data_IF_297404607806
#
_entry.id   IF_297404607806
#
_cell.length_a   1.000
_cell.length_b   1.000
_cell.length_c   1.000
_cell.angle_alpha   90.00
_cell.angle_beta   90.00
_cell.angle_gamma   90.00
#
_symmetry.space_group_name_H-M   'P 1'
#
loop_
_entity.id
_entity.type
_entity.pdbx_description
1 polymer ?
#
# COMPACT_ATOMS: atom_id res chain seq x y z
N UNK A 1 -13.10 12.91 -29.28
CA UNK A 1 -11.97 13.28 -28.83
C UNK A 1 -12.67 14.93 -28.75
N UNK A 2 -12.47 15.43 -27.36
CA UNK A 2 -12.57 16.53 -27.35
C UNK A 2 -11.23 17.60 -26.49
N UNK A 3 -10.89 18.99 -27.07
CA UNK A 3 -10.09 19.54 -26.16
C UNK A 3 -10.83 20.56 -24.84
N UNK A 4 -10.87 20.49 -23.50
CA UNK A 4 -10.81 21.27 -22.81
C UNK A 4 -10.14 22.47 -22.28
N UNK A 5 -10.29 23.91 -22.27
CA UNK A 5 -9.55 25.01 -22.47
C UNK A 5 -9.62 25.11 -21.26
N UNK A 6 -9.28 25.09 -20.22
CA UNK A 6 -9.34 26.08 -18.94
C UNK A 6 -8.48 27.40 -18.62
N UNK A 7 -9.54 28.59 -18.18
CA UNK A 7 -8.41 29.63 -17.79
C UNK A 7 -7.43 29.23 -16.39
N UNK A 8 -6.35 30.25 -16.47
CA UNK A 8 -5.59 30.32 -15.41
C UNK A 8 -6.48 30.18 -14.09
N UNK A 9 -7.29 30.73 -13.30
CA UNK A 9 -7.78 30.92 -12.12
C UNK A 9 -8.84 29.84 -12.25
N UNK A 10 -9.20 28.61 -13.62
CA UNK A 10 -9.98 27.72 -13.56
C UNK A 10 -12.05 27.86 -13.29
N UNK A 11 -12.06 29.27 -13.58
CA UNK A 11 -13.15 29.74 -13.43
C UNK A 11 -13.96 29.94 -14.78
N UNK A 12 -13.51 29.51 -15.46
CA UNK A 12 -14.09 29.20 -16.98
C UNK A 12 -13.66 28.23 -17.87
N UNK A 13 -14.47 27.24 -17.99
CA UNK A 13 -13.97 25.90 -19.01
C UNK A 13 -14.77 25.93 -20.42
N UNK A 14 -13.97 25.76 -21.61
CA UNK A 14 -14.44 25.99 -23.23
C UNK A 14 -14.25 24.18 -23.55
N UNK A 15 -15.49 23.89 -23.99
CA UNK A 15 -15.08 22.62 -25.06
C UNK A 15 -15.15 22.29 -26.44
N UNK A 16 -14.29 22.25 -26.90
CA UNK A 16 -14.45 22.10 -28.63
C UNK A 16 -14.04 20.59 -28.80
N UNK A 17 -14.97 20.71 -30.08
CA UNK A 17 -14.70 19.36 -30.80
C UNK A 17 -13.96 19.72 -32.38
N UNK A 18 -13.27 20.85 -32.59
CA UNK A 18 -12.69 21.24 -34.04
C UNK A 18 -11.84 19.97 -34.22
N UNK A 19 -11.62 19.15 -34.96
CA UNK A 19 -10.29 17.88 -35.60
C UNK A 19 -8.85 18.35 -35.07
N UNK A 20 -8.76 19.62 -35.78
CA UNK A 20 -7.25 20.11 -36.77
C UNK A 20 -7.14 21.00 -35.15
N UNK A 21 -7.94 21.11 -34.31
CA UNK A 21 -7.46 22.13 -33.07
C UNK A 21 -6.53 20.77 -31.95
N UNK A 22 -8.06 19.43 -32.06
CA UNK A 22 -7.12 18.33 -31.26
C UNK A 22 -6.17 18.01 -31.35
N UNK A 23 -5.81 17.90 -33.14
CA UNK A 23 -4.51 17.15 -33.51
C UNK A 23 -3.23 17.95 -33.18
N UNK A 24 -3.50 19.37 -33.70
CA UNK A 24 -2.08 19.99 -33.16
C UNK A 24 -2.01 20.08 -31.53
N UNK A 25 -2.91 20.38 -30.60
CA UNK A 25 -2.67 20.55 -29.10
C UNK A 25 -2.15 18.81 -28.92
N UNK A 26 -2.68 17.42 -29.54
CA UNK A 26 -2.31 16.44 -29.38
C UNK A 26 -0.65 16.28 -29.29
N UNK A 27 -0.58 16.67 -30.42
CA UNK A 27 0.90 16.74 -31.13
C UNK A 27 1.74 17.26 -30.11
N UNK A 28 1.16 18.53 -29.81
CA UNK A 28 2.22 19.55 -29.14
C UNK A 28 2.53 18.76 -27.82
N UNK A 29 1.24 18.40 -27.25
CA UNK A 29 1.53 17.82 -25.91
C UNK A 29 2.65 16.58 -26.14
N UNK A 30 2.74 15.43 -26.89
CA UNK A 30 3.17 14.66 -27.19
C UNK A 30 4.80 14.84 -27.57
N UNK A 31 4.76 15.74 -28.05
CA UNK A 31 6.51 16.71 -28.19
C UNK A 31 7.17 17.05 -26.22
N UNK A 32 5.66 18.01 -25.69
CA UNK A 32 6.86 18.25 -24.66
C UNK A 32 6.86 16.87 -23.27
N UNK A 33 5.78 16.07 -23.45
CA UNK A 33 6.17 14.63 -22.82
C UNK A 33 7.41 14.00 -23.24
N UNK A 34 7.72 14.08 -24.74
CA UNK A 34 8.97 13.27 -24.94
C UNK A 34 10.17 13.79 -24.57
N UNK A 35 10.25 15.04 -23.95
CA UNK A 35 11.33 16.13 -23.34
C UNK A 35 11.02 15.58 -21.85
N UNK A 36 9.90 15.38 -21.12
CA UNK A 36 10.18 15.15 -19.98
C UNK A 36 10.55 13.96 -19.18
N UNK A 37 11.20 13.59 -18.33
CA UNK A 37 11.40 12.46 -17.42
C UNK A 37 10.11 12.37 -16.59
N UNK A 38 10.05 10.88 -16.15
CA UNK A 38 8.86 10.65 -16.22
C UNK A 38 8.78 10.63 -14.90
N UNK A 39 7.81 11.50 -14.00
CA UNK A 39 7.66 11.86 -12.66
C UNK A 39 7.19 10.81 -11.83
N UNK A 40 6.28 10.08 -12.60
CA UNK A 40 5.27 9.38 -11.73
C UNK A 40 5.63 7.70 -12.74
N UNK A 41 6.14 6.61 -12.07
CA UNK A 41 6.17 4.98 -12.78
C UNK A 41 4.77 4.49 -12.38
N UNK A 42 4.15 3.71 -13.40
CA UNK A 42 2.82 3.21 -13.00
C UNK A 42 3.23 1.37 -13.46
N UNK A 43 2.99 1.16 -12.93
CA UNK A 43 3.28 -0.89 -13.23
C UNK A 43 2.18 -1.78 -12.91
N UNK A 44 1.76 -2.63 -13.64
CA UNK A 44 0.25 -3.37 -13.36
C UNK A 44 0.90 -5.02 -13.79
N UNK A 45 2.09 -4.85 -13.93
CA UNK A 45 2.91 -6.57 -13.88
C UNK A 45 3.10 -6.94 -12.23
N UNK A 46 2.48 -7.90 -11.75
CA UNK A 46 3.18 -8.29 -10.45
C UNK A 46 4.12 -8.86 -10.47
N UNK A 47 5.09 -9.16 -11.29
CA UNK A 47 6.35 -9.74 -10.94
C UNK A 47 7.46 -8.70 -10.96
N UNK A 48 7.16 -7.48 -12.24
CA UNK A 48 7.79 -6.01 -12.21
C UNK A 48 7.59 -5.20 -10.92
N UNK A 49 6.18 -5.32 -10.23
CA UNK A 49 6.12 -4.74 -9.39
C UNK A 49 6.50 -5.03 -8.13
N UNK A 50 6.68 -6.51 -7.94
CA UNK A 50 7.79 -6.97 -6.91
C UNK A 50 9.11 -6.40 -6.84
N UNK A 51 9.62 -6.44 -8.11
CA UNK A 51 10.80 -6.53 -8.29
C UNK A 51 11.09 -4.84 -8.40
N UNK A 52 10.31 -3.77 -8.35
CA UNK A 52 10.47 -2.41 -8.59
C UNK A 52 10.41 -2.41 -6.74
N UNK A 53 9.53 -2.84 -6.28
CA UNK A 53 9.39 -2.61 -4.56
C UNK A 53 10.48 -3.21 -4.25
N UNK A 54 10.98 -4.01 -4.31
CA UNK A 54 12.03 -4.89 -3.58
C UNK A 54 13.80 -3.94 -3.93
N UNK A 55 13.93 -3.76 -5.09
CA UNK A 55 14.98 -3.04 -5.56
C UNK A 55 15.00 -1.29 -4.73
N UNK A 56 13.94 -0.59 -4.27
CA UNK A 56 13.37 0.62 -4.15
C UNK A 56 13.39 0.48 -2.39
N UNK A 57 13.06 -0.36 -2.04
CA UNK A 57 12.76 -0.83 -0.22
C UNK A 57 14.17 -0.51 0.58
N UNK A 58 14.39 0.58 0.74
CA UNK A 58 15.24 1.32 1.94
C UNK A 58 15.05 0.22 2.97
N UNK A 59 16.54 -0.09 3.77
CA UNK A 59 16.16 -1.10 5.59
C UNK A 59 16.02 -0.30 5.85
N UNK A 60 16.58 1.51 6.34
CA UNK A 60 16.28 2.30 7.11
C UNK A 60 15.21 3.07 7.72
N UNK A 61 14.34 2.77 7.38
CA UNK A 61 12.71 3.19 7.89
C UNK A 61 11.77 2.82 6.53
N UNK A 62 10.66 2.31 7.32
CA UNK A 62 9.10 1.73 6.35
C UNK A 62 7.79 2.33 7.29
N UNK A 63 7.14 3.25 6.62
CA UNK A 63 6.02 3.67 6.82
C UNK A 63 4.74 3.35 5.91
N UNK A 64 3.98 2.24 6.72
CA UNK A 64 2.51 1.68 6.13
C UNK A 64 1.31 2.42 6.22
N UNK A 65 0.59 2.86 5.30
CA UNK A 65 -0.78 3.29 5.47
C UNK A 65 -1.57 2.61 4.90
N UNK A 66 -2.28 1.69 5.61
CA UNK A 66 -3.41 0.79 4.42
C UNK A 66 -4.50 0.37 5.84
N UNK A 67 -5.43 -0.01 4.94
CA UNK A 67 -6.72 -0.25 6.22
C UNK A 67 -6.43 -1.51 6.65
N UNK A 68 -6.08 -2.59 6.49
CA UNK A 68 -5.59 -3.75 7.47
C UNK A 68 -4.83 -3.31 7.77
N UNK A 69 -4.12 -4.09 9.68
CA UNK A 69 -2.77 -3.49 9.88
C UNK A 69 -1.74 -4.50 8.77
N UNK A 70 0.02 -4.19 8.49
CA UNK A 70 0.45 -4.76 7.67
C UNK A 70 1.20 -5.98 8.28
N UNK A 71 1.08 -7.35 7.62
CA UNK A 71 1.66 -8.25 8.46
C UNK A 71 2.81 -8.61 7.95
N UNK A 72 3.00 -7.90 6.91
CA UNK A 72 4.45 -7.96 6.31
C UNK A 72 5.75 -8.89 6.85
N UNK A 73 5.81 -8.49 8.19
CA UNK A 73 7.18 -8.56 9.06
C UNK A 73 6.56 -10.03 9.90
N UNK A 74 5.78 -10.21 9.70
CA UNK A 74 5.49 -11.77 9.98
C UNK A 74 4.77 -12.93 8.89
N UNK A 75 5.19 -12.47 7.60
CA UNK A 75 5.08 -13.61 6.67
C UNK A 75 6.37 -14.07 6.34
N UNK A 76 6.18 -15.55 7.24
CA UNK A 76 7.37 -16.05 6.63
C UNK A 76 7.17 -17.10 5.73
N UNK A 77 8.31 -17.86 4.99
CA UNK A 77 8.51 -19.08 4.28
C UNK A 77 8.12 -19.56 4.36
N UNK A 78 7.61 -20.55 5.13
CA UNK A 78 6.33 -21.66 5.31
C UNK A 78 5.01 -21.08 4.93
N UNK A 79 4.50 -19.85 5.65
CA UNK A 79 3.34 -19.37 5.36
C UNK A 79 3.31 -18.97 4.03
N UNK A 80 4.26 -18.71 3.12
CA UNK A 80 4.20 -18.28 1.57
C UNK A 80 4.15 -19.55 1.22
N UNK A 81 5.04 -20.56 1.60
CA UNK A 81 4.73 -22.11 0.64
C UNK A 81 3.22 -22.56 0.90
N UNK A 82 2.93 -22.32 2.08
CA UNK A 82 1.03 -22.97 2.36
C UNK A 82 0.20 -22.50 1.98
N UNK A 83 0.35 -20.90 1.06
CA UNK A 83 -1.00 -20.29 0.60
C UNK A 83 -0.22 -19.90 -1.08
N UNK A 84 0.78 -19.70 -1.34
CA UNK A 84 0.88 -19.60 -2.88
C UNK A 84 1.14 -20.19 -3.51
N UNK A 85 -0.34 -20.80 -4.18
CA UNK A 85 -0.98 -21.53 -5.68
C UNK A 85 -1.17 -20.90 -6.30
N UNK A 86 -0.45 -20.93 -7.43
CA UNK A 86 -1.21 -20.34 -8.78
C UNK A 86 -0.76 -20.74 -9.92
N UNK A 87 -1.04 -21.39 -11.03
CA UNK A 87 -0.38 -22.37 -12.06
C UNK A 87 -0.37 -21.27 -13.29
N UNK A 88 -0.73 -20.06 -13.14
CA UNK A 88 -1.00 -19.01 -14.22
C UNK A 88 0.45 -18.54 -14.20
N UNK A 89 1.51 -18.42 -13.15
CA UNK A 89 2.78 -17.74 -13.21
C UNK A 89 3.58 -19.19 -12.86
N UNK A 90 5.13 -18.87 -12.96
CA UNK A 90 5.86 -20.06 -12.76
C UNK A 90 6.19 -20.03 -11.31
N UNK A 91 5.80 -21.06 -9.94
CA UNK A 91 5.47 -20.99 -8.87
C UNK A 91 7.11 -20.79 -8.35
N UNK A 92 8.27 -21.00 -9.04
CA UNK A 92 9.77 -21.22 -8.22
C UNK A 92 9.86 -19.13 -8.58
N UNK A 93 9.80 -18.63 -9.52
CA UNK A 93 9.81 -17.41 -9.79
C UNK A 93 9.04 -16.69 -9.00
N UNK A 94 7.87 -16.49 -8.82
CA UNK A 94 7.09 -15.93 -8.13
C UNK A 94 7.22 -16.33 -6.68
N UNK A 95 7.56 -17.38 -6.02
CA UNK A 95 7.92 -17.35 -4.58
C UNK A 95 9.30 -17.13 -4.18
N UNK A 96 10.44 -17.13 -5.41
CA UNK A 96 11.53 -15.97 -4.84
C UNK A 96 11.39 -14.57 -4.83
N UNK A 97 10.67 -14.09 -5.57
CA UNK A 97 10.28 -13.02 -5.24
C UNK A 97 9.88 -12.38 -4.34
N UNK A 98 8.76 -13.03 -4.05
CA UNK A 98 7.44 -12.83 -2.87
C UNK A 98 8.22 -13.34 -1.76
N UNK A 99 9.41 -14.29 -1.69
CA UNK A 99 9.79 -14.53 -0.49
C UNK A 99 11.47 -13.19 -0.74
N UNK A 100 11.71 -12.95 -1.22
CA UNK A 100 12.93 -11.66 -1.25
C UNK A 100 11.82 -10.59 -0.75
N UNK A 101 10.78 -10.16 -1.46
CA UNK A 101 10.53 -8.75 -0.75
C UNK A 101 10.30 -9.09 0.81
N UNK A 102 9.32 -10.26 1.52
CA UNK A 102 9.29 -10.44 2.73
C UNK A 102 10.63 -10.48 3.65
N UNK A 103 11.35 -11.02 2.90
CA UNK A 103 12.82 -11.18 3.75
C UNK A 103 13.52 -9.42 4.17
N UNK A 104 13.03 -8.96 2.87
CA UNK A 104 13.42 -6.88 3.03
C UNK A 104 12.78 -6.85 4.15
N UNK A 105 11.45 -6.96 4.23
CA UNK A 105 10.51 -6.20 5.12
C UNK A 105 10.99 -6.62 6.52
N UNK A 106 11.81 -8.12 7.23
CA UNK A 106 11.53 -8.37 7.95
C UNK A 106 13.13 -7.73 8.64
N UNK A 107 13.86 -7.74 7.34
CA UNK A 107 15.09 -6.70 7.73
C UNK A 107 15.02 -5.21 8.22
N UNK A 108 13.98 -4.54 8.00
CA UNK A 108 13.70 -3.14 8.04
C UNK A 108 13.92 -3.32 9.80
N UNK A 109 14.70 -2.02 9.76
CA UNK A 109 15.49 -1.61 11.27
C UNK A 109 14.22 -0.11 11.58
N UNK A 110 14.18 -0.15 12.97
CA UNK A 110 13.21 0.97 13.48
C UNK A 110 13.61 2.44 12.67
N UNK A 111 12.64 3.16 12.57
CA UNK A 111 11.40 2.94 12.74
C UNK A 111 10.58 2.07 11.69
N UNK A 112 10.11 0.89 12.31
CA UNK A 112 9.13 0.80 11.29
C UNK A 112 7.29 1.10 12.12
N UNK A 113 6.68 1.90 11.06
CA UNK A 113 5.28 2.05 11.03
C UNK A 113 3.90 1.79 10.42
N UNK A 114 3.15 1.13 10.90
CA UNK A 114 2.05 0.92 10.36
C UNK A 114 0.66 1.52 10.73
N UNK A 115 0.22 2.09 9.83
CA UNK A 115 -1.31 3.39 9.77
C UNK A 115 -1.99 2.58 10.12
N UNK A 116 -3.19 1.49 10.44
CA UNK A 116 -4.55 1.00 10.24
C UNK A 116 -5.89 1.77 10.61
N UNK A 117 -7.04 0.99 10.22
CA UNK A 117 -8.26 1.11 10.35
C UNK A 117 -9.23 -0.36 11.27
N UNK A 118 -9.67 0.44 12.26
CA UNK A 118 -10.62 -0.57 12.90
C UNK A 118 -11.77 -1.26 11.52
N UNK A 119 -11.99 -0.53 11.18
CA UNK A 119 -12.94 -1.45 9.96
C UNK A 119 -12.01 -2.34 9.41
N UNK A 120 -10.59 -2.12 8.96
CA UNK A 120 -10.40 -2.90 7.80
C UNK A 120 -9.38 -3.67 8.85
N UNK A 121 -8.96 -3.56 10.42
CA UNK A 121 -8.59 -5.03 10.95
C UNK A 121 -9.98 -5.94 11.15
N UNK A 122 -11.23 -5.65 11.71
CA UNK A 122 -12.50 -6.20 11.45
C UNK A 122 -12.54 -7.00 9.91
N UNK A 123 -12.26 -6.48 8.99
CA UNK A 123 -12.03 -6.88 7.97
C UNK A 123 -11.26 -8.23 7.43
N UNK A 124 -9.91 -7.87 7.80
CA UNK A 124 -8.87 -8.94 7.94
C UNK A 124 -9.03 -10.53 8.84
N UNK A 125 -10.09 -10.00 9.99
CA UNK A 125 -10.41 -10.81 11.00
C UNK A 125 -11.81 -12.04 10.59
N UNK A 126 -12.68 -10.82 9.60
CA UNK A 126 -13.54 -11.29 9.03
C UNK A 126 -13.37 -12.42 8.28
N UNK A 127 -12.62 -11.68 7.21
CA UNK A 127 -12.56 -12.28 5.77
C UNK A 127 -11.17 -13.00 5.85
N UNK A 128 -10.30 -12.88 6.76
CA UNK A 128 -9.06 -13.78 6.56
C UNK A 128 -8.26 -13.45 5.20
N UNK A 129 -8.88 -12.62 4.36
CA UNK A 129 -7.88 -11.91 3.44
C UNK A 129 -6.83 -10.61 3.58
N UNK A 130 -5.79 -10.85 3.10
CA UNK A 130 -4.72 -9.83 3.14
C UNK A 130 -5.62 -8.97 1.57
N UNK A 131 -5.66 -7.48 2.40
CA UNK A 131 -5.78 -6.52 0.81
C UNK A 131 -4.61 -6.20 0.12
N UNK A 132 -3.81 -6.22 0.26
CA UNK A 132 -1.81 -5.99 -0.37
C UNK A 132 -1.63 -7.45 -1.11
N UNK A 133 -2.72 -8.34 -0.89
CA UNK A 133 -2.30 -9.51 -1.76
C UNK A 133 -3.21 -9.83 -2.74
N UNK A 134 -3.27 -10.13 -3.76
CA UNK A 134 -4.18 -10.20 -4.53
C UNK A 134 -4.72 -11.24 -4.97
N UNK A 135 -6.14 -11.68 -4.89
CA UNK A 135 -6.74 -12.65 -4.34
C UNK A 135 -6.39 -13.91 -5.44
N UNK A 136 -6.61 -13.92 -6.78
CA UNK A 136 -5.99 -14.75 -6.98
C UNK A 136 -4.54 -15.52 -7.39
N UNK A 137 -3.73 -15.00 -6.32
CA UNK A 137 -2.20 -15.66 -6.05
C UNK A 137 -2.60 -15.74 -4.44
N UNK A 138 -3.10 -15.31 -4.09
CA UNK A 138 -3.33 -15.82 -2.38
C UNK A 138 -4.87 -15.76 -1.95
N UNK A 139 -5.04 -17.60 -1.70
CA UNK A 139 -6.60 -17.24 -1.07
C UNK A 139 -6.71 -16.35 0.66
N UNK A 140 -7.66 -16.85 0.80
CA UNK A 140 -7.99 -16.52 2.42
C UNK A 140 -7.52 -17.47 3.32
N UNK A 141 -6.23 -16.62 4.04
CA UNK A 141 -5.88 -17.57 5.12
C UNK A 141 -6.32 -17.88 6.19
N UNK A 142 -5.76 -19.18 6.36
CA UNK A 142 -6.31 -20.20 7.81
C UNK A 142 -6.09 -19.02 9.18
N UNK A 143 -7.28 -18.97 10.06
CA UNK A 143 -7.82 -17.95 11.05
C UNK A 143 -6.28 -18.09 12.40
N UNK A 144 -6.01 -19.40 12.03
CA UNK A 144 -4.70 -19.20 13.43
C UNK A 144 -3.32 -18.70 12.81
N UNK A 145 -3.35 -18.71 11.39
CA UNK A 145 -2.66 -17.91 10.81
C UNK A 145 -3.03 -16.43 11.18
N UNK A 146 -3.85 -15.52 10.44
CA UNK A 146 -3.87 -14.34 10.86
C UNK A 146 -3.47 -14.47 12.80
N UNK A 147 -4.48 -15.13 13.13
CA UNK A 147 -4.02 -14.78 14.82
C UNK A 147 -3.34 -14.99 15.41
N UNK A 148 -1.77 -15.66 14.97
CA UNK A 148 -0.90 -15.69 15.39
C UNK A 148 -0.34 -14.33 14.92
N UNK A 149 -0.20 -13.67 13.41
CA UNK A 149 0.45 -12.62 13.08
C UNK A 149 0.06 -11.13 14.07
N UNK A 150 -1.58 -11.38 14.42
CA UNK A 150 -2.25 -10.07 14.70
C UNK A 150 -1.31 -10.32 16.19
N UNK A 151 -1.20 -11.52 17.19
CA UNK A 151 -0.13 -12.08 18.13
C UNK A 151 1.22 -11.06 17.93
N UNK A 152 1.69 -11.24 16.54
CA UNK A 152 3.37 -10.72 16.61
C UNK A 152 3.02 -9.45 16.52
N UNK A 153 1.93 -8.80 15.56
CA UNK A 153 2.03 -7.40 15.65
C UNK A 153 1.70 -6.54 17.54
N UNK A 154 0.69 -7.32 17.93
CA UNK A 154 0.67 -6.51 19.17
C UNK A 154 1.65 -6.55 20.32
N UNK A 155 2.83 -7.51 20.09
CA UNK A 155 3.90 -7.93 21.18
C UNK A 155 4.83 -7.13 20.69
N UNK A 156 5.16 -6.67 19.24
CA UNK A 156 6.39 -5.16 18.21
C UNK A 156 5.74 -4.08 18.74
N UNK A 157 4.65 -3.81 19.04
CA UNK A 157 3.54 -2.86 19.32
C UNK A 157 3.87 -2.64 21.22
N UNK A 158 3.94 -3.73 21.92
CA UNK A 158 3.91 -3.56 22.97
C UNK A 158 5.30 -3.32 23.47
N UNK A 159 6.55 -4.28 22.48
CA UNK A 159 7.83 -3.93 22.92
C UNK A 159 8.47 -2.38 22.04
N UNK A 160 7.77 -1.58 21.69
CA UNK A 160 8.04 -0.64 20.92
C UNK A 160 9.24 -0.75 19.62
N UNK A 161 9.06 -1.62 19.44
CA UNK A 161 9.85 -2.48 17.78
C UNK A 161 8.66 -2.47 16.61
N UNK A 162 7.78 -1.72 16.54
CA UNK A 162 6.19 -1.18 15.51
C UNK A 162 6.39 -0.08 16.15
N UNK A 163 5.50 1.18 15.63
CA UNK A 163 4.78 1.79 15.77
C UNK A 163 3.82 1.61 15.37
N UNK A 164 3.02 1.16 16.06
CA UNK A 164 1.26 0.71 15.25
C UNK A 164 0.31 1.36 15.81
N UNK A 165 -0.40 2.20 14.94
CA UNK A 165 -1.42 3.52 15.15
C UNK A 165 -2.73 2.91 14.11
N UNK A 166 -3.85 2.95 15.14
CA UNK A 166 -5.17 2.63 14.82
C UNK A 166 -5.81 3.56 14.58
N UNK A 167 -6.03 4.14 13.27
CA UNK A 167 -6.83 5.34 13.20
C UNK A 167 -8.59 5.12 13.50
N UNK A 168 -8.91 6.32 13.91
CA UNK A 168 -10.14 6.44 15.02
C UNK A 168 -10.99 6.11 13.39
N UNK A 169 -12.51 5.64 13.25
CA UNK A 169 -13.44 5.17 12.71
C UNK A 169 -13.74 6.54 11.48
N UNK A 170 -14.14 7.65 12.15
CA UNK A 170 -14.72 8.72 11.57
C UNK A 170 -13.50 9.70 10.53
N UNK A 171 -12.12 9.54 11.20
CA UNK A 171 -10.74 10.18 11.35
C UNK A 171 -10.72 10.45 9.43
N UNK A 172 -9.96 9.16 9.10
CA UNK A 172 -9.72 8.80 8.09
C UNK A 172 -10.26 7.72 7.21
N UNK A 173 -10.87 8.29 6.06
CA UNK A 173 -11.31 7.24 4.89
C UNK A 173 -10.46 6.41 3.87
N UNK A 174 -9.93 5.62 4.04
CA UNK A 174 -9.18 4.52 3.47
C UNK A 174 -9.89 3.97 2.23
N UNK A 175 -9.70 3.90 0.77
CA UNK A 175 -10.21 3.12 0.48
C UNK A 175 -9.54 1.93 0.80
N UNK A 176 -10.60 0.28 0.84
CA UNK A 176 -10.42 -0.74 1.22
C UNK A 176 -9.35 -2.10 0.18
N UNK A 177 -8.74 -1.32 -0.92
CA UNK A 177 -7.65 -1.47 -1.57
C UNK A 177 -6.69 -0.82 -2.04
N UNK A 178 -6.25 -0.09 -0.88
CA UNK A 178 -5.07 1.31 -1.29
C UNK A 178 -4.52 0.89 -0.23
N UNK A 179 -2.99 0.62 -0.30
CA UNK A 179 -1.61 0.90 0.64
C UNK A 179 -0.89 1.74 -0.28
N UNK A 180 -0.08 2.43 0.69
CA UNK A 180 0.92 3.26 0.81
C UNK A 180 1.82 3.20 1.36
N UNK A 181 2.92 3.01 0.47
CA UNK A 181 4.10 2.85 1.09
C UNK A 181 5.00 3.56 1.24
N UNK A 182 5.80 4.46 2.36
CA UNK A 182 6.11 5.32 2.35
C UNK A 182 8.26 5.10 2.91
N UNK A 183 8.75 5.34 2.02
CA UNK A 183 10.18 5.08 1.91
C UNK A 183 11.05 6.37 2.45
N UNK A 184 11.36 6.83 2.96
CA UNK A 184 11.69 8.24 3.37
C UNK A 184 13.50 8.64 2.07
N UNK A 185 13.92 7.39 1.64
CA UNK A 185 14.96 7.62 0.81
C UNK A 185 14.83 7.35 -0.67
N UNK A 186 13.49 6.32 -0.78
CA UNK A 186 13.31 4.99 -2.17
C UNK A 186 12.42 6.17 -2.45
N UNK A 187 11.33 6.81 -2.09
CA UNK A 187 9.62 7.25 -2.87
C UNK A 187 8.93 6.71 -2.01
N UNK A 188 7.64 6.90 -2.68
CA UNK A 188 6.12 6.36 -2.23
C UNK A 188 5.38 5.61 -3.04
N UNK A 189 5.24 4.50 -2.66
CA UNK A 189 4.55 3.76 -3.30
C UNK A 189 3.31 3.29 -3.45
N UNK A 190 1.90 4.13 -4.42
CA UNK A 190 0.87 3.52 -4.42
C UNK A 190 0.34 2.09 -4.84
N UNK A 191 -0.22 1.54 -3.92
CA UNK A 191 -0.62 0.11 -4.86
C UNK A 191 -1.76 -0.45 -3.88
N UNK A 192 -2.23 -1.02 -5.30
CA UNK A 192 -3.66 -1.37 -5.11
C UNK A 192 -3.33 -2.77 -5.77
N UNK A 193 -4.54 -3.95 -4.90
CA UNK A 193 -5.02 -5.16 -6.02
C UNK A 193 -6.15 -5.17 -6.21
N UNK A 194 -6.90 -4.13 -6.63
CA UNK A 194 -8.52 -3.68 -6.99
C UNK A 194 -8.18 -3.54 -8.85
N UNK A 195 -8.67 -4.79 -9.51
CA UNK A 195 -8.41 -4.71 -11.00
C UNK A 195 -9.58 -3.76 -11.35
N UNK A 196 -11.05 -3.26 -10.72
CA UNK A 196 -12.00 -2.53 -11.53
C UNK A 196 -11.15 -1.10 -11.29
N UNK A 197 -10.73 -0.68 -10.33
CA UNK A 197 -9.96 0.56 -10.73
C UNK A 197 -9.06 1.28 -11.89
N UNK A 198 -8.30 -0.01 -11.86
CA UNK A 198 -7.26 0.09 -13.34
C UNK A 198 -7.17 -1.23 -14.18
N UNK A 199 -8.23 -1.77 -13.95
CA UNK A 199 -8.26 -3.15 -15.20
C UNK A 199 -7.12 -4.16 -15.28
N UNK A 200 -6.24 -3.79 -14.47
CA UNK A 200 -5.30 -5.27 -14.13
C UNK A 200 -5.55 -5.72 -12.57
N UNK A 201 -4.80 -6.79 -12.45
CA UNK A 201 -4.90 -7.45 -10.71
C UNK A 201 -3.90 -6.38 -9.60
N UNK A 202 -2.98 -5.97 -10.02
CA UNK A 202 -2.56 -5.03 -8.96
C UNK A 202 -2.30 -3.70 -10.05
N UNK A 203 -1.76 -2.80 -9.25
CA UNK A 203 -1.25 -1.45 -9.84
C UNK A 203 -0.55 -0.91 -8.80
N UNK A 204 1.02 -0.61 -9.23
CA UNK A 204 1.97 0.35 -8.33
C UNK A 204 2.34 1.49 -8.90
N UNK A 205 2.35 2.83 -8.36
CA UNK A 205 2.49 3.94 -8.60
C UNK A 205 3.69 4.01 -8.15
N UNK A 206 4.83 4.66 -8.23
CA UNK A 206 5.86 4.94 -7.94
C UNK A 206 6.64 6.35 -7.80
N UNK A 207 6.63 7.16 -6.75
CA UNK A 207 6.92 8.41 -6.78
C UNK A 207 7.82 8.59 -6.17
N UNK A 208 8.97 9.32 -6.99
CA UNK A 208 10.55 9.49 -6.70
C UNK A 208 10.79 10.93 -6.28
N UNK A 209 9.84 11.85 -6.48
CA UNK A 209 10.09 13.57 -6.33
C UNK A 209 9.93 13.77 -4.85
N UNK A 210 10.85 14.62 -4.90
CA UNK A 210 11.37 14.78 -3.13
C UNK A 210 10.55 15.50 -2.42
N UNK A 211 10.00 16.69 -2.81
CA UNK A 211 8.99 17.45 -2.12
C UNK A 211 7.86 16.65 -2.06
N UNK A 212 7.49 16.19 -2.37
CA UNK A 212 6.43 14.93 -2.70
C UNK A 212 6.28 13.47 -1.53
N UNK A 213 7.30 13.40 -1.72
CA UNK A 213 7.72 12.35 -0.61
C UNK A 213 8.23 12.37 0.91
N UNK A 214 8.34 14.09 0.90
CA UNK A 214 8.32 14.49 2.54
C UNK A 214 6.80 15.02 3.03
N UNK A 215 5.67 15.28 2.05
CA UNK A 215 4.63 15.40 2.14
C UNK A 215 4.48 14.09 2.83
N UNK A 216 4.81 13.24 2.24
CA UNK A 216 3.73 11.88 2.79
C UNK A 216 4.52 11.31 4.05
N UNK A 217 5.78 11.77 4.47
CA UNK A 217 6.65 11.62 5.44
C UNK A 217 6.26 12.57 6.50
N UNK A 218 5.88 13.52 6.24
CA UNK A 218 5.59 15.14 7.30
C UNK A 218 4.29 14.70 7.68
N UNK A 219 3.12 13.65 6.96
CA UNK A 219 1.24 13.05 7.05
C UNK A 219 1.48 12.05 7.86
N UNK A 220 2.22 11.14 7.43
CA UNK A 220 2.63 9.68 8.22
C UNK A 220 3.10 10.41 9.49
N UNK A 221 3.96 10.99 10.06
CA UNK A 221 4.72 11.61 11.79
C UNK A 221 3.54 11.90 11.95
N UNK A 222 2.89 12.94 10.98
CA UNK A 222 1.81 13.58 11.89
C UNK A 222 0.54 13.12 12.33
N UNK A 223 0.25 12.19 12.33
CA UNK A 223 -0.67 11.07 12.85
C UNK A 223 -0.30 10.92 13.70
N UNK A 224 0.96 10.32 14.23
CA UNK A 224 1.38 9.94 15.69
C UNK A 224 1.02 10.66 16.80
N UNK A 225 0.41 10.23 17.84
CA UNK A 225 0.02 11.49 18.98
C UNK A 225 -1.21 12.50 18.74
N UNK A 226 -1.83 12.28 17.09
CA UNK A 226 -2.77 13.36 16.92
C UNK A 226 -4.30 12.87 17.09
N UNK A 227 -5.36 13.78 17.74
CA UNK A 227 -6.97 13.36 17.88
C UNK A 227 -7.07 12.05 17.05
N UNK A 228 -6.69 12.04 15.78
CA UNK A 228 -7.00 11.28 15.08
C UNK A 228 -6.88 9.81 14.86
N UNK A 229 -6.30 9.24 15.68
CA UNK A 229 -5.66 8.13 16.33
C UNK A 229 -6.11 7.89 17.65
N UNK A 230 -5.78 6.43 18.29
CA UNK A 230 -5.85 5.94 19.15
C UNK A 230 -4.45 6.28 20.12
N UNK A 231 -4.58 6.36 21.09
CA UNK A 231 -2.86 6.06 21.95
C UNK A 231 -2.88 4.17 21.92
N UNK A 232 -1.52 4.20 22.31
CA UNK A 232 -1.04 2.74 22.29
C UNK A 232 -1.72 2.02 23.12
N UNK A 233 -2.24 2.59 24.09
CA UNK A 233 -2.45 1.58 25.44
C UNK A 233 -4.11 1.08 24.92
N UNK A 234 -4.94 2.11 24.34
CA UNK A 234 -5.80 2.19 23.43
C UNK A 234 -5.95 0.93 22.50
N UNK A 235 -5.04 0.91 21.25
CA UNK A 235 -4.56 0.76 19.86
C UNK A 235 -4.37 -1.03 20.68
N UNK A 236 -3.79 -1.26 21.88
CA UNK A 236 -3.00 -2.77 22.37
C UNK A 236 -4.55 -2.95 22.74
N UNK A 237 -5.42 -2.53 23.33
CA UNK A 237 -6.81 -3.17 24.15
C UNK A 237 -7.72 -3.53 23.32
N UNK A 238 -7.52 -3.08 21.68
CA UNK A 238 -8.22 -3.21 20.94
C UNK A 238 -7.86 -4.46 20.34
N UNK A 239 -6.57 -4.20 19.94
CA UNK A 239 -6.02 -5.88 18.98
C UNK A 239 -6.48 -7.25 20.18
N UNK A 240 -5.61 -6.81 21.96
CA UNK A 240 -6.83 -8.13 22.69
C UNK A 240 -7.23 -8.57 22.69
N UNK A 241 -8.47 -7.77 22.38
CA UNK A 241 -10.05 -7.80 22.62
C UNK A 241 -10.33 -8.56 21.47
N UNK A 242 -9.86 -8.28 19.78
CA UNK A 242 -10.02 -8.74 18.65
C UNK A 242 -9.62 -9.87 18.51
N UNK A 243 -8.08 -10.02 18.96
CA UNK A 243 -7.71 -11.62 19.02
C UNK A 243 -8.22 -12.53 20.15
N UNK A 244 -8.60 -12.26 21.08
CA UNK A 244 -9.51 -12.63 21.81
C UNK A 244 -10.86 -13.02 21.88
N UNK A 245 -11.91 -12.54 20.30
CA UNK A 245 -12.79 -13.16 19.79
C UNK A 245 -12.02 -13.82 18.99
N UNK A 246 -11.35 -14.03 18.40
CA UNK A 246 -10.65 -14.74 17.63
C UNK A 246 -10.50 -16.21 17.71
N UNK A 247 -10.84 -16.78 19.20
CA UNK A 247 -10.93 -18.23 19.98
C UNK A 247 -11.85 -18.89 19.79
N UNK A 248 -11.46 -19.62 18.69
CA UNK A 248 -12.69 -21.22 17.95
C UNK A 248 -11.95 -22.15 19.12
#
# INVERSE_FOLDING_TARGET
HYLIQLSEDLSLAQIRDDADLIDFYAGFFHKLIACCDPFVQCNANILEVLQEYISNTSPDALRVLMPQPCPGRYITSDIIRKYMHNDAIPYKEMFSLVEQHFSVLRKISNPYQTVFTEKGLMNLISTCSMADLPPQYVPPLDPRDIRQMLRYLYDEIAKDTVQGILVRPTALQLPDYLTIYVHPKAGVHLYTTNAFVYGAYCCNIHITEESICRIFCDFMQSLAGSALVYSKEETLQLLAQHIAEMEI
#
